data_IF_061994662863
#
_entry.id   IF_061994662863
#
_cell.length_a   1.000
_cell.length_b   1.000
_cell.length_c   1.000
_cell.angle_alpha   90.00
_cell.angle_beta   90.00
_cell.angle_gamma   90.00
#
_symmetry.space_group_name_H-M   'P 1'
#
loop_
_entity.id
_entity.type
_entity.pdbx_description
1 polymer ?
#
# COMPACT_ATOMS: atom_id res chain seq x y z
N UNK A 1 9.91 -17.08 16.24
CA UNK A 1 9.47 -16.50 14.89
C UNK A 1 8.45 -15.48 15.31
N UNK A 2 8.67 -13.86 15.87
CA UNK A 2 7.86 -13.05 16.00
C UNK A 2 6.86 -12.79 14.65
N UNK A 3 5.86 -12.56 14.84
CA UNK A 3 4.80 -12.21 13.94
C UNK A 3 4.83 -10.94 13.57
N UNK A 4 4.65 -10.09 12.33
CA UNK A 4 4.33 -8.69 11.96
C UNK A 4 2.74 -8.34 12.94
N UNK A 5 2.75 -7.17 13.19
CA UNK A 5 1.43 -6.78 13.58
C UNK A 5 1.21 -5.85 12.59
N UNK A 6 -0.18 -6.12 11.75
CA UNK A 6 -0.38 -5.51 10.77
C UNK A 6 -0.60 -3.76 11.17
N UNK A 7 -0.08 -2.73 9.55
CA UNK A 7 0.26 -1.53 10.35
C UNK A 7 1.45 -0.99 11.59
N UNK A 8 2.40 -1.90 12.00
CA UNK A 8 2.76 -1.53 12.62
C UNK A 8 4.41 -1.01 11.94
N UNK A 9 5.07 -0.48 12.77
CA UNK A 9 6.38 0.10 12.77
C UNK A 9 7.27 -1.29 11.60
N UNK A 10 7.11 -2.01 12.14
CA UNK A 10 7.92 -3.75 11.88
C UNK A 10 7.05 -4.02 10.45
N UNK A 11 5.77 -3.68 10.24
CA UNK A 11 4.87 -4.74 9.30
C UNK A 11 5.28 -3.24 8.27
N UNK A 12 5.82 -1.91 8.54
CA UNK A 12 6.24 -1.20 7.26
C UNK A 12 7.44 -1.25 6.72
N UNK A 13 8.81 -1.56 7.97
CA UNK A 13 9.74 -1.81 7.26
C UNK A 13 9.37 -3.34 6.62
N UNK A 14 9.30 -4.63 6.66
CA UNK A 14 8.91 -5.45 6.31
C UNK A 14 8.89 -5.30 4.96
N UNK A 15 7.26 -4.41 4.86
CA UNK A 15 7.23 -4.14 3.02
C UNK A 15 8.32 -3.17 2.42
N UNK A 16 8.74 -2.30 3.02
CA UNK A 16 9.94 -1.42 3.12
C UNK A 16 11.19 -2.23 1.99
N UNK A 17 11.74 -3.30 3.24
CA UNK A 17 12.30 -4.18 2.25
C UNK A 17 11.89 -5.17 1.08
N UNK A 18 10.75 -5.43 1.60
CA UNK A 18 10.14 -6.39 0.66
C UNK A 18 10.17 -5.19 -1.40
N UNK A 19 9.64 -4.38 -1.18
CA UNK A 19 9.58 -3.15 -2.14
C UNK A 19 11.28 -3.21 -2.46
N UNK A 20 12.07 -2.79 -1.70
CA UNK A 20 13.48 -2.20 -1.92
C UNK A 20 14.54 -3.70 -2.91
N UNK A 21 13.63 -4.91 -2.49
CA UNK A 21 14.09 -5.65 -2.66
C UNK A 21 13.65 -6.64 -4.98
N UNK A 22 12.54 -5.83 -5.14
CA UNK A 22 11.67 -6.51 -6.26
C UNK A 22 12.55 -5.81 -7.33
N UNK A 23 13.04 -6.51 -7.97
CA UNK A 23 13.29 -6.30 -9.36
C UNK A 23 12.85 -5.68 -10.45
N UNK A 24 11.59 -6.43 -10.26
CA UNK A 24 10.41 -5.97 -11.11
C UNK A 24 9.76 -4.56 -10.80
N UNK A 25 9.68 -4.04 -9.48
CA UNK A 25 9.64 -2.63 -9.00
C UNK A 25 10.23 -1.83 -9.54
N UNK A 26 11.71 -2.48 -8.98
CA UNK A 26 13.06 -1.24 -9.77
C UNK A 26 12.86 -1.29 -11.16
N UNK A 27 12.79 -2.10 -12.32
CA UNK A 27 12.69 -1.84 -13.43
C UNK A 27 11.35 -0.80 -14.19
N UNK A 28 10.11 -1.16 -12.95
CA UNK A 28 8.77 -0.64 -13.45
C UNK A 28 9.32 1.09 -12.75
N UNK A 29 9.93 1.14 -12.13
CA UNK A 29 10.56 2.78 -11.49
C UNK A 29 10.92 3.92 -12.58
N UNK A 30 11.88 3.01 -13.15
CA UNK A 30 12.35 3.41 -14.46
C UNK A 30 11.16 4.52 -14.85
N UNK A 31 10.12 3.96 -15.40
CA UNK A 31 8.97 3.98 -16.73
C UNK A 31 8.27 4.74 -15.44
N UNK A 32 7.89 5.16 -14.74
CA UNK A 32 6.93 5.34 -13.98
C UNK A 32 7.22 6.68 -13.26
N UNK A 33 6.36 7.34 -12.40
CA UNK A 33 6.42 8.41 -11.64
C UNK A 33 5.01 8.54 -11.04
N UNK A 34 4.52 8.02 -9.66
CA UNK A 34 3.59 7.82 -9.21
C UNK A 34 3.79 8.04 -7.28
N UNK A 35 2.80 8.78 -6.41
CA UNK A 35 2.83 9.07 -4.59
C UNK A 35 1.53 8.69 -4.58
N UNK A 36 1.64 7.18 -3.90
CA UNK A 36 0.45 7.13 -3.44
C UNK A 36 0.24 7.09 -1.39
N UNK A 37 -0.51 7.77 -1.06
CA UNK A 37 -0.70 7.62 0.14
C UNK A 37 -1.74 6.96 0.44
N UNK A 38 -1.52 6.17 1.28
CA UNK A 38 -2.71 5.51 2.38
C UNK A 38 -3.19 5.59 3.57
N UNK A 39 -3.88 6.40 3.91
CA UNK A 39 -4.63 6.29 5.01
C UNK A 39 -5.80 5.43 5.61
N UNK A 40 -5.40 4.79 6.80
CA UNK A 40 -6.05 3.53 7.82
C UNK A 40 -6.68 4.24 8.73
N UNK A 41 -8.11 4.60 9.08
CA UNK A 41 -8.50 5.19 10.05
C UNK A 41 -9.36 4.01 11.06
N UNK A 42 -9.36 4.00 12.52
CA UNK A 42 -9.72 3.42 13.28
C UNK A 42 -9.34 2.56 13.97
N UNK A 43 -7.76 2.03 13.79
CA UNK A 43 -6.75 1.01 13.99
C UNK A 43 -7.15 1.23 15.61
N UNK A 44 -6.79 -0.47 15.97
CA UNK A 44 -6.52 -0.37 17.59
C UNK A 44 -5.24 0.81 18.23
N UNK A 45 -4.72 1.24 17.21
CA UNK A 45 -3.72 2.07 17.60
C UNK A 45 -3.41 3.57 17.15
N UNK A 46 -5.12 3.92 16.26
CA UNK A 46 -5.03 5.24 16.32
C UNK A 46 -5.02 5.29 14.82
N UNK A 47 -4.86 6.23 14.14
CA UNK A 47 -4.93 6.48 12.35
C UNK A 47 -3.36 6.04 11.97
N UNK A 48 -3.96 5.37 10.47
CA UNK A 48 -2.12 5.11 10.30
C UNK A 48 -1.89 5.25 9.19
N UNK A 49 -0.92 6.19 8.48
CA UNK A 49 -0.59 6.88 7.10
C UNK A 49 0.73 5.88 6.61
N UNK A 50 0.47 5.71 5.32
CA UNK A 50 1.94 5.14 4.87
C UNK A 50 1.65 5.18 3.58
N UNK A 51 3.00 5.25 2.53
CA UNK A 51 3.22 5.47 1.35
C UNK A 51 3.94 4.65 0.43
N UNK A 52 3.56 4.93 -0.59
CA UNK A 52 4.63 4.58 -1.87
C UNK A 52 5.01 5.35 -2.48
N UNK A 53 5.82 5.87 -2.93
CA UNK A 53 6.42 6.74 -3.73
C UNK A 53 7.44 5.85 -4.68
N UNK A 54 7.05 6.62 -6.48
CA UNK A 54 7.88 6.23 -7.52
C UNK A 54 8.72 7.13 -7.71
N UNK A 55 9.67 7.26 -8.33
CA UNK A 55 10.27 8.32 -8.78
C UNK A 55 11.96 8.23 -8.74
N UNK A 56 12.92 8.77 -10.00
CA UNK A 56 13.63 8.57 -10.51
C UNK A 56 14.31 7.48 -10.44
N UNK A 57 13.30 6.63 -10.75
CA UNK A 57 14.00 5.04 -10.75
C UNK A 57 14.20 4.30 -9.16
N UNK A 58 13.09 4.79 -8.57
CA UNK A 58 13.73 4.53 -6.83
C UNK A 58 12.62 4.23 -6.53
N UNK A 59 11.83 2.73 -5.63
CA UNK A 59 10.51 2.80 -5.44
C UNK A 59 10.88 2.70 -3.59
N UNK A 60 10.01 3.28 -3.28
CA UNK A 60 10.23 3.79 -1.56
C UNK A 60 9.07 3.07 -0.80
N UNK A 61 8.97 2.55 0.31
CA UNK A 61 7.47 2.22 0.85
C UNK A 61 8.10 2.66 2.31
N UNK A 62 7.35 3.76 3.09
CA UNK A 62 7.75 4.53 4.67
C UNK A 62 6.56 4.71 5.14
N UNK A 63 6.05 5.08 6.63
CA UNK A 63 5.37 5.74 6.94
C UNK A 63 5.09 7.22 6.82
N UNK A 64 4.15 7.56 7.13
CA UNK A 64 3.54 9.20 6.56
C UNK A 64 3.13 9.42 5.59
N UNK A 65 2.43 10.59 4.65
CA UNK A 65 2.37 10.97 3.17
C UNK A 65 3.44 11.08 2.66
N UNK A 66 2.92 10.67 0.61
CA UNK A 66 4.27 10.33 -0.02
C UNK A 66 4.59 11.81 -0.18
N UNK A 67 5.68 11.81 -0.52
CA UNK A 67 6.48 13.36 -0.51
C UNK A 67 6.14 14.04 -1.89
N UNK A 68 5.78 13.51 -3.16
CA UNK A 68 5.03 13.69 -3.99
C UNK A 68 3.83 13.40 -4.37
N UNK A 69 3.06 13.27 -3.35
CA UNK A 69 1.73 12.73 -3.43
C UNK A 69 0.82 13.02 -4.87
N UNK A 70 0.39 11.84 -5.53
CA UNK A 70 -0.21 12.19 -6.98
C UNK A 70 -1.60 11.95 -6.43
N UNK A 71 -2.06 10.11 -5.68
CA UNK A 71 -3.47 9.70 -5.11
C UNK A 71 -3.35 9.54 -3.98
N UNK A 72 -4.43 8.97 -3.05
CA UNK A 72 -4.76 9.32 -1.74
C UNK A 72 -5.80 8.37 -1.80
N UNK A 73 -5.61 7.03 -1.02
CA UNK A 73 -7.01 6.22 -0.68
C UNK A 73 -6.80 5.96 0.78
N UNK A 74 -7.92 6.38 1.10
CA UNK A 74 -8.34 6.31 2.97
C UNK A 74 -9.60 5.63 3.05
N UNK A 75 -9.68 4.57 3.75
CA UNK A 75 -10.42 3.50 4.64
C UNK A 75 -10.20 3.33 5.78
N UNK A 76 -11.23 2.27 6.37
CA UNK A 76 -11.16 1.99 7.82
C UNK A 76 -10.39 1.01 7.80
N UNK A 77 -10.30 0.50 9.38
CA UNK A 77 -9.28 -0.55 9.48
C UNK A 77 -9.88 -1.91 9.12
N UNK A 78 -11.07 -1.97 9.33
CA UNK A 78 -12.00 -3.59 9.13
C UNK A 78 -12.06 -3.40 7.61
N UNK A 79 -12.62 -2.29 6.87
CA UNK A 79 -12.07 -2.45 5.63
C UNK A 79 -10.47 -3.29 5.27
N UNK A 80 -9.66 -2.29 5.66
CA UNK A 80 -8.15 -2.94 5.66
C UNK A 80 -7.77 -4.40 5.87
N UNK A 81 -8.36 -4.64 6.69
CA UNK A 81 -8.11 -5.94 7.25
C UNK A 81 -8.58 -7.13 6.38
N UNK A 82 -10.00 -6.67 5.93
CA UNK A 82 -10.60 -7.12 4.75
C UNK A 82 -10.09 -7.82 3.64
N UNK A 83 -9.51 -6.35 3.17
CA UNK A 83 -9.37 -6.17 1.70
C UNK A 83 -7.32 -7.27 2.01
N UNK A 84 -6.77 -6.99 3.04
CA UNK A 84 -5.54 -7.94 3.21
C UNK A 84 -5.27 -9.04 3.16
N UNK A 85 -6.46 -9.67 4.00
CA UNK A 85 -7.11 -10.87 4.10
C UNK A 85 -7.91 -11.84 3.03
N UNK A 86 -7.99 -11.17 2.01
CA UNK A 86 -8.99 -11.26 0.98
C UNK A 86 -10.66 -11.84 0.98
N UNK A 87 -11.09 -11.36 1.79
CA UNK A 87 -12.20 -11.65 2.45
C UNK A 87 -13.23 -9.89 2.15
N UNK A 88 -12.39 -9.26 1.32
CA UNK A 88 -13.41 -7.94 0.73
C UNK A 88 -12.62 -7.60 -0.74
N UNK A 89 -13.12 -7.75 -1.30
CA UNK A 89 -12.57 -7.72 -2.78
C UNK A 89 -12.25 -5.41 -3.18
N UNK A 90 -10.83 -5.52 -3.19
CA UNK A 90 -10.87 -4.37 -3.30
C UNK A 90 -11.82 -2.92 -4.34
N UNK A 91 -11.89 -4.16 -5.14
CA UNK A 91 -12.70 -3.16 -6.64
C UNK A 91 -14.10 -2.89 -5.88
N UNK A 92 -14.95 -4.08 -5.28
CA UNK A 92 -15.91 -3.81 -4.92
C UNK A 92 -16.01 -3.04 -3.56
N UNK A 93 -15.16 -2.97 -3.06
CA UNK A 93 -14.84 -2.26 -1.63
C UNK A 93 -15.34 -0.60 -2.21
N UNK A 94 -14.04 -0.33 -3.67
CA UNK A 94 -14.26 1.28 -4.49
C UNK A 94 -15.39 1.15 -4.55
N UNK A 95 -16.35 0.42 -5.21
CA UNK A 95 -17.28 0.69 -5.82
C UNK A 95 -18.52 1.01 -4.82
N UNK A 96 -18.36 0.66 -3.81
CA UNK A 96 -19.17 0.81 -2.22
C UNK A 96 -19.30 1.98 -2.05
N UNK A 97 -18.24 2.01 -1.90
CA UNK A 97 -17.03 4.06 -1.10
C UNK A 97 -16.31 3.23 -0.05
N UNK A 98 -16.22 1.92 0.18
CA UNK A 98 -15.72 1.76 1.54
C UNK A 98 -14.35 2.25 0.78
N UNK A 99 -13.67 2.38 0.11
CA UNK A 99 -12.32 2.87 -0.29
C UNK A 99 -12.68 4.67 -0.53
N UNK A 100 -11.98 5.78 0.08
CA UNK A 100 -12.18 6.71 -0.76
C UNK A 100 -10.73 7.22 -1.14
N UNK A 101 -11.69 7.71 -2.43
CA UNK A 101 -10.37 7.80 -3.77
C UNK A 101 -10.05 9.74 -4.00
N UNK A 102 -9.28 10.01 -3.98
CA UNK A 102 -8.56 11.47 -4.19
C UNK A 102 -7.78 11.73 -4.92
N UNK A 103 -7.23 12.74 -5.91
CA UNK A 103 -6.33 12.72 -6.53
C UNK A 103 -6.37 12.25 -8.09
N UNK A 104 -5.19 12.08 -8.63
CA UNK A 104 -5.26 12.18 -10.29
C UNK A 104 -5.45 10.75 -10.73
N UNK A 105 -6.65 10.52 -11.33
CA UNK A 105 -7.25 9.26 -11.25
C UNK A 105 -6.41 8.39 -12.66
N UNK A 106 -6.03 9.64 -13.42
CA UNK A 106 -5.25 8.65 -14.72
C UNK A 106 -3.61 8.26 -14.15
N UNK A 107 -3.31 9.15 -13.38
CA UNK A 107 -2.04 8.80 -12.95
C UNK A 107 -2.07 7.47 -11.79
N UNK A 108 -2.98 7.01 -11.27
CA UNK A 108 -3.85 5.45 -10.94
C UNK A 108 -3.50 4.62 -12.18
N UNK A 109 -4.44 4.90 -12.96
CA UNK A 109 -4.75 3.77 -14.29
C UNK A 109 -3.19 3.70 -15.22
N UNK A 110 -2.39 4.92 -15.34
CA UNK A 110 -1.32 4.29 -15.35
C UNK A 110 0.01 3.98 -15.33
N UNK A 111 -0.33 4.07 -13.63
CA UNK A 111 0.71 2.69 -12.92
C UNK A 111 0.34 1.38 -12.54
N UNK A 112 -0.65 1.14 -13.06
CA UNK A 112 -1.31 -0.29 -12.87
C UNK A 112 -0.43 -1.35 -12.69
N UNK A 113 0.76 -1.03 -13.83
CA UNK A 113 1.66 -2.16 -13.83
C UNK A 113 2.29 -2.02 -11.89
N UNK A 114 2.69 -1.41 -11.38
CA UNK A 114 3.38 -0.74 -10.10
C UNK A 114 2.54 -2.03 -9.41
N UNK A 115 1.19 -1.35 -9.35
CA UNK A 115 0.02 -2.18 -8.32
C UNK A 115 0.13 -3.43 -8.29
N UNK A 116 0.32 -3.92 -9.66
CA UNK A 116 -0.01 -5.52 -9.68
C UNK A 116 1.18 -6.03 -9.87
N UNK A 117 2.67 -5.35 -9.43
CA UNK A 117 3.71 -6.03 -9.09
C UNK A 117 3.64 -5.98 -7.52
N UNK A 118 3.03 -5.27 -6.93
CA UNK A 118 2.97 -5.00 -5.17
C UNK A 118 2.68 -6.41 -4.52
N UNK A 119 1.60 -6.95 -5.47
CA UNK A 119 0.46 -7.55 -4.87
C UNK A 119 1.61 -9.17 -4.15
N UNK A 120 2.54 -9.52 -4.66
CA UNK A 120 3.16 -10.44 -4.50
C UNK A 120 3.88 -10.06 -3.40
N UNK A 121 4.29 -9.53 -3.04
CA UNK A 121 5.43 -8.45 -1.75
C UNK A 121 4.07 -8.71 -0.61
N UNK A 122 2.80 -8.01 -0.87
CA UNK A 122 1.38 -7.86 0.15
C UNK A 122 1.40 -9.60 0.37
N UNK A 123 1.64 -10.38 -0.46
CA UNK A 123 0.94 -11.80 0.19
C UNK A 123 2.31 -12.50 1.04
N UNK A 124 3.65 -12.07 0.64
CA UNK A 124 4.88 -12.89 0.97
C UNK A 124 4.60 -11.95 2.38
N UNK A 125 4.35 -10.93 2.74
CA UNK A 125 4.52 -10.39 4.13
C UNK A 125 3.92 -10.56 4.50
N UNK A 126 2.05 -10.65 4.03
CA UNK A 126 1.04 -11.26 4.87
C UNK A 126 1.33 -12.72 5.91
N UNK A 127 1.72 -13.59 5.25
CA UNK A 127 2.19 -14.96 5.45
C UNK A 127 2.74 -14.92 6.70
N UNK A 128 3.55 -13.62 7.12
CA UNK A 128 3.80 -13.19 8.66
C UNK A 128 3.05 -11.70 9.21
N UNK A 129 2.44 -11.82 8.94
CA UNK A 129 1.26 -11.05 9.70
C UNK A 129 0.18 -11.47 10.52
N UNK A 130 0.18 -10.88 11.83
CA UNK A 130 -1.10 -10.43 12.24
C UNK A 130 -1.87 -9.60 12.47
N UNK A 131 -3.35 -10.12 11.99
CA UNK A 131 -4.12 -8.85 11.98
C UNK A 131 -5.36 -9.35 13.39
N UNK A 132 -4.51 -8.65 14.21
CA UNK A 132 -5.12 -7.77 15.61
C UNK A 132 -6.02 -6.50 15.61
#
# INVERSE_FOLDING_TARGET
MSSLRYLSAEWISAMSAGVSADSTLSTLASQHTVGLTQVVTGTPFGDVTYHLQVRDGVVSFASGAAPSEDVRFTETYETAVGIATEQINAQEAFIKGLIVFTGDHQKLIDAGDVFAALNPIFTAVRESTEFI
#
